data_IF_913020865491
#
_entry.id   IF_913020865491
#
_cell.length_a   1.000
_cell.length_b   1.000
_cell.length_c   1.000
_cell.angle_alpha   90.00
_cell.angle_beta   90.00
_cell.angle_gamma   90.00
#
_symmetry.space_group_name_H-M   'P 1'
#
loop_
_entity.id
_entity.type
_entity.pdbx_description
1 polymer ?
#
# COMPACT_ATOMS: atom_id res chain seq x y z
N UNK A 1 8.76 -12.92 -7.02
CA UNK A 1 8.20 -12.25 -5.68
C UNK A 1 7.04 -11.70 -5.78
N UNK A 2 5.87 -11.72 -5.20
CA UNK A 2 4.43 -10.82 -5.29
C UNK A 2 3.62 -10.59 -4.78
N UNK A 3 3.73 -8.73 -5.20
CA UNK A 3 2.91 -8.15 -4.26
C UNK A 3 1.32 -8.17 -4.72
N UNK A 4 1.00 -8.63 -3.78
CA UNK A 4 -0.69 -8.41 -4.46
C UNK A 4 -1.72 -7.08 -3.66
N UNK A 5 -3.09 -6.49 -4.16
CA UNK A 5 -3.69 -6.13 -3.89
C UNK A 5 -5.08 -6.47 -3.32
N UNK A 6 -5.45 -6.34 -2.04
CA UNK A 6 -6.59 -6.74 -1.98
C UNK A 6 -7.66 -5.45 -1.03
N UNK A 7 -8.73 -5.69 -1.24
CA UNK A 7 -9.57 -4.77 -0.52
C UNK A 7 -9.88 -5.16 0.94
N UNK A 8 -9.93 -4.35 1.73
CA UNK A 8 -10.64 -4.45 3.23
C UNK A 8 -11.71 -5.47 3.63
N UNK A 9 -12.32 -5.28 2.24
CA UNK A 9 -13.74 -6.16 2.94
C UNK A 9 -13.54 -7.15 2.00
N UNK A 10 -12.78 -7.54 1.17
CA UNK A 10 -12.65 -9.14 0.48
C UNK A 10 -11.90 -9.90 1.32
N UNK A 11 -12.83 -11.03 1.68
CA UNK A 11 -12.01 -12.38 2.45
C UNK A 11 -10.29 -12.45 2.47
N UNK A 12 -9.78 -13.13 3.59
CA UNK A 12 -8.99 -13.62 3.43
C UNK A 12 -8.46 -14.71 3.39
N UNK A 13 -7.70 -15.27 2.32
CA UNK A 13 -7.23 -16.31 1.44
C UNK A 13 -5.83 -16.53 1.95
N UNK A 14 -5.60 -18.39 2.10
CA UNK A 14 -4.30 -18.58 1.88
C UNK A 14 -3.31 -18.12 1.22
N UNK A 15 -3.92 -17.49 -0.22
CA UNK A 15 -2.68 -17.22 -1.15
C UNK A 15 -1.91 -15.45 -0.65
N UNK A 16 -2.38 -15.03 0.39
CA UNK A 16 -2.19 -13.89 0.38
C UNK A 16 -1.32 -13.53 1.31
N UNK A 17 -0.61 -14.70 1.50
CA UNK A 17 0.98 -14.39 2.83
C UNK A 17 0.61 -13.25 4.17
N UNK A 18 1.52 -12.79 3.97
CA UNK A 18 1.28 -11.84 5.23
C UNK A 18 0.70 -10.59 5.01
N UNK A 19 -0.10 -9.91 5.08
CA UNK A 19 -1.13 -9.05 5.28
C UNK A 19 -0.99 -7.84 5.87
N UNK A 20 -1.03 -6.43 5.35
CA UNK A 20 -0.66 -5.56 5.42
C UNK A 20 -1.11 -4.60 5.42
N UNK A 21 -2.27 -3.59 6.60
CA UNK A 21 -3.03 -2.65 6.16
C UNK A 21 -2.13 -1.50 5.79
N UNK A 22 -2.42 -0.56 4.84
CA UNK A 22 -0.78 0.77 4.67
C UNK A 22 -2.16 1.87 3.89
N UNK A 23 -2.92 2.18 5.34
CA UNK A 23 -3.89 3.27 4.77
C UNK A 23 -3.66 3.80 6.45
N UNK A 24 -3.47 5.17 6.70
CA UNK A 24 -3.01 5.53 7.41
C UNK A 24 -4.51 5.65 8.88
N UNK A 25 -5.88 5.57 8.19
CA UNK A 25 -7.02 5.27 8.94
C UNK A 25 -7.40 3.67 9.25
N UNK A 26 -8.04 3.09 9.50
CA UNK A 26 -8.54 2.43 9.83
C UNK A 26 -10.15 2.19 9.24
N UNK A 27 -10.11 0.91 8.35
CA UNK A 27 -11.49 0.60 7.73
C UNK A 27 -12.32 1.00 8.52
N UNK A 28 -13.66 1.55 8.09
CA UNK A 28 -15.06 2.11 8.78
C UNK A 28 -15.67 0.20 9.11
N UNK A 29 -16.28 0.14 9.89
CA UNK A 29 -17.13 -1.47 9.84
C UNK A 29 -16.14 -2.62 9.89
N UNK A 30 -14.99 -2.50 9.79
CA UNK A 30 -14.06 -3.48 9.61
C UNK A 30 -13.80 -4.02 11.04
N UNK A 31 -13.61 -5.14 12.08
CA UNK A 31 -12.91 -5.57 13.06
C UNK A 31 -11.61 -5.81 12.91
N UNK A 32 -10.48 -5.88 13.63
CA UNK A 32 -8.84 -6.00 13.65
C UNK A 32 -8.95 -7.67 13.43
N UNK A 33 -9.43 -8.64 13.71
CA UNK A 33 -9.90 -10.10 13.64
C UNK A 33 -10.13 -10.06 12.18
N UNK A 34 -11.30 -9.25 11.74
CA UNK A 34 -11.65 -9.42 10.16
C UNK A 34 -10.48 -9.56 9.30
N UNK A 35 -9.42 -8.56 9.62
CA UNK A 35 -8.86 -8.14 8.26
C UNK A 35 -7.66 -9.01 8.18
N UNK A 36 -7.35 -9.77 9.40
CA UNK A 36 -6.31 -10.49 9.41
C UNK A 36 -5.13 -10.44 9.26
N UNK A 37 -4.37 -9.17 9.76
CA UNK A 37 -3.55 -8.28 9.94
C UNK A 37 -2.11 -9.00 9.86
N UNK A 38 -0.57 -8.86 9.62
CA UNK A 38 0.33 -9.14 9.90
C UNK A 38 0.88 -7.68 10.53
N UNK A 39 0.44 -6.69 9.72
CA UNK A 39 0.89 -5.31 10.50
C UNK A 39 0.08 -3.88 10.10
N UNK A 40 0.21 -3.24 10.70
CA UNK A 40 -0.61 -2.14 10.00
C UNK A 40 1.10 -0.82 10.37
N UNK A 41 0.69 -0.34 8.70
CA UNK A 41 1.95 0.34 8.33
C UNK A 41 1.21 1.62 7.84
N UNK A 42 0.85 2.61 8.99
CA UNK A 42 0.28 3.74 8.49
C UNK A 42 1.30 5.13 7.98
N UNK A 43 2.26 4.85 8.52
CA UNK A 43 3.73 5.72 8.00
C UNK A 43 3.90 5.73 6.30
N UNK A 44 3.88 4.30 5.96
CA UNK A 44 3.54 4.31 4.71
C UNK A 44 2.36 5.00 3.57
N UNK A 45 1.80 5.03 4.64
CA UNK A 45 0.36 5.63 3.46
C UNK A 45 0.75 7.49 3.35
N UNK A 46 0.29 7.98 2.42
CA UNK A 46 0.42 9.43 1.98
C UNK A 46 -0.17 10.40 3.24
N UNK A 47 0.62 11.45 3.12
CA UNK A 47 0.29 12.51 4.32
C UNK A 47 -1.16 12.96 4.06
N UNK A 48 -1.58 13.16 5.14
CA UNK A 48 -2.41 13.77 5.61
C UNK A 48 -2.81 14.90 4.16
N UNK A 49 -1.63 15.82 4.12
CA UNK A 49 -1.94 17.34 3.01
C UNK A 49 -2.06 16.55 1.80
N UNK A 50 -1.20 15.61 1.46
CA UNK A 50 -0.94 15.53 -0.14
C UNK A 50 -2.78 14.08 -0.18
N UNK A 51 -3.17 13.49 0.61
CA UNK A 51 -4.46 12.79 0.51
C UNK A 51 -5.52 14.21 0.35
N UNK A 52 -5.59 14.68 1.52
CA UNK A 52 -6.24 16.07 0.74
C UNK A 52 -6.41 17.06 -0.07
N UNK A 53 -4.92 17.14 -0.48
CA UNK A 53 -4.87 17.86 -2.08
C UNK A 53 -5.54 17.33 -3.53
N UNK A 54 -5.05 15.40 -3.61
CA UNK A 54 -5.03 14.67 -4.55
C UNK A 54 -6.38 14.18 -4.35
N UNK A 55 -7.54 14.23 -3.64
CA UNK A 55 -9.00 14.57 -2.99
C UNK A 55 -9.68 13.68 -3.95
N UNK A 56 -8.86 12.50 -4.44
CA UNK A 56 -9.18 11.73 -5.55
C UNK A 56 -9.67 11.93 -6.81
N UNK A 57 -8.67 12.82 -7.27
CA UNK A 57 -9.17 13.32 -8.77
C UNK A 57 -8.68 13.27 -9.68
N UNK A 58 -8.91 12.44 -10.76
CA UNK A 58 -8.04 11.60 -11.13
C UNK A 58 -6.83 12.09 -12.13
N UNK A 59 -7.40 13.58 -12.87
CA UNK A 59 -6.57 14.15 -13.30
C UNK A 59 -5.16 14.40 -12.35
N UNK A 60 -5.45 14.42 -11.17
CA UNK A 60 -4.00 14.66 -10.32
C UNK A 60 -3.32 13.72 -10.01
N UNK A 61 -3.81 12.01 -10.51
CA UNK A 61 -3.63 10.96 -10.18
C UNK A 61 -1.47 11.08 -10.22
N UNK A 62 -1.25 11.54 -11.88
CA UNK A 62 0.11 11.53 -11.92
C UNK A 62 0.95 12.30 -10.98
N UNK A 63 0.73 13.27 -10.81
CA UNK A 63 1.34 14.53 -9.68
C UNK A 63 1.35 13.97 -8.50
N UNK A 64 -0.07 13.02 -8.18
CA UNK A 64 0.00 12.36 -6.98
C UNK A 64 1.00 11.10 -6.70
N UNK A 65 1.19 10.46 -7.74
CA UNK A 65 2.32 9.01 -7.50
C UNK A 65 3.31 10.07 -7.45
N UNK A 66 3.73 10.93 -8.02
CA UNK A 66 5.43 11.20 -8.19
C UNK A 66 5.83 12.09 -6.67
N UNK A 67 4.22 12.73 -6.32
CA UNK A 67 4.67 13.48 -4.61
C UNK A 67 5.07 12.29 -3.87
N UNK A 68 3.79 11.15 -4.08
CA UNK A 68 3.63 10.11 -2.82
C UNK A 68 5.03 9.38 -2.59
N UNK A 69 5.71 9.54 -4.04
CA UNK A 69 6.79 8.30 -4.00
C UNK A 69 8.15 9.25 -3.15
N UNK A 70 8.16 10.73 -3.82
CA UNK A 70 8.77 11.39 -2.67
C UNK A 70 8.89 11.31 -1.45
N UNK A 71 7.60 11.26 -0.50
CA UNK A 71 7.20 11.01 0.38
C UNK A 71 7.75 9.75 1.03
N UNK A 72 7.36 9.03 0.11
CA UNK A 72 8.25 7.26 0.54
C UNK A 72 9.78 7.22 0.68
N UNK A 73 10.49 7.97 0.00
CA UNK A 73 11.68 8.09 -0.24
C UNK A 73 12.38 8.56 1.11
N UNK A 74 11.77 9.45 1.84
CA UNK A 74 11.58 10.19 3.39
C UNK A 74 11.41 9.16 4.36
N UNK A 75 10.91 7.92 4.10
CA UNK A 75 10.23 6.75 4.94
C UNK A 75 10.97 5.79 5.23
N UNK A 76 12.31 5.86 5.43
CA UNK A 76 12.77 4.43 5.06
C UNK A 76 12.77 3.07 5.98
N UNK A 77 12.44 3.19 7.42
CA UNK A 77 12.47 2.62 7.93
C UNK A 77 10.88 1.99 7.90
N UNK A 78 9.81 2.18 7.21
CA UNK A 78 8.52 1.88 7.33
C UNK A 78 8.39 1.14 5.80
N UNK A 79 9.43 1.64 4.85
CA UNK A 79 9.90 0.46 3.40
C UNK A 79 10.54 -0.26 4.12
N UNK A 80 11.65 -0.32 4.79
CA UNK A 80 12.42 -1.86 5.16
C UNK A 80 11.95 -3.00 5.82
N UNK A 81 10.65 -2.56 6.52
CA UNK A 81 9.89 -3.53 7.26
C UNK A 81 9.22 -4.37 5.77
N UNK A 82 8.67 -3.81 4.77
CA UNK A 82 7.47 -4.14 4.01
C UNK A 82 8.52 -4.63 2.90
N UNK A 83 9.97 -4.43 2.63
CA UNK A 83 10.84 -4.65 1.80
C UNK A 83 10.90 -6.24 2.10
N UNK A 84 11.55 -6.80 3.57
CA UNK A 84 11.96 -8.00 4.35
C UNK A 84 10.52 -8.64 4.16
N UNK A 85 9.53 -8.16 4.70
CA UNK A 85 8.48 -8.89 4.07
C UNK A 85 8.22 -9.76 2.94
N UNK A 86 8.59 -8.27 1.81
CA UNK A 86 8.43 -9.08 0.47
C UNK A 86 9.38 -9.49 0.49
N UNK A 87 10.77 -10.30 0.82
CA UNK A 87 11.99 -10.72 0.72
C UNK A 87 11.02 -12.31 1.09
N UNK A 88 10.58 -12.48 2.11
CA UNK A 88 10.50 -13.55 2.29
C UNK A 88 9.33 -15.05 1.69
N UNK A 89 8.30 -13.85 0.95
CA UNK A 89 7.31 -14.53 0.17
C UNK A 89 6.24 -13.39 -0.34
N UNK A 90 4.85 -13.74 -0.65
CA UNK A 90 3.86 -13.57 -1.04
C UNK A 90 3.39 -12.24 -0.06
N UNK A 91 3.45 -10.59 -0.46
CA UNK A 91 2.66 -9.76 0.53
C UNK A 91 1.17 -9.69 -0.56
N UNK A 92 0.66 -9.07 0.75
CA UNK A 92 -0.98 -8.69 0.36
C UNK A 92 -1.08 -7.29 1.01
N UNK A 93 -1.18 -6.17 0.35
CA UNK A 93 -1.38 -4.48 0.73
C UNK A 93 -2.75 -4.41 0.56
N UNK A 94 -3.68 -4.11 1.44
CA UNK A 94 -4.77 -3.90 2.21
C UNK A 94 -5.32 -2.62 1.79
N UNK A 95 -6.25 -2.13 1.38
CA UNK A 95 -6.29 -0.65 1.27
C UNK A 95 -8.11 -0.89 1.33
N UNK A 96 -9.08 0.30 1.67
CA UNK A 96 -10.49 0.82 1.49
C UNK A 96 -10.83 1.35 0.13
N UNK A 97 -9.97 1.80 -0.20
CA UNK A 97 -10.42 2.64 -1.55
C UNK A 97 -11.48 1.93 -2.54
N UNK A 98 -13.12 2.60 -3.13
CA UNK A 98 -13.89 1.74 -4.13
C UNK A 98 -13.00 1.83 -4.99
N UNK A 99 -12.56 2.46 -5.90
CA UNK A 99 -11.94 2.61 -7.37
C UNK A 99 -10.32 2.04 -7.00
N UNK A 100 -10.11 0.84 -7.41
CA UNK A 100 -8.96 0.23 -6.97
C UNK A 100 -7.74 0.72 -8.18
N UNK A 101 -8.45 1.37 -9.13
CA UNK A 101 -7.17 2.17 -10.55
C UNK A 101 -6.44 3.03 -10.20
N UNK A 102 -6.85 4.15 -9.62
CA UNK A 102 -6.36 5.02 -8.70
C UNK A 102 -6.12 5.21 -6.89
N UNK A 103 -5.76 4.00 -6.49
CA UNK A 103 -5.17 3.65 -5.08
C UNK A 103 -4.07 3.90 -4.24
N UNK A 104 -3.50 4.70 -3.46
CA UNK A 104 -2.11 4.92 -2.83
C UNK A 104 -1.45 3.53 -2.71
N UNK A 105 -2.23 2.55 -2.68
CA UNK A 105 -2.04 1.24 -2.54
C UNK A 105 -1.62 0.59 -4.00
N UNK A 106 -1.62 1.04 -4.84
CA UNK A 106 -1.57 0.77 -6.35
C UNK A 106 0.22 1.36 -6.66
N UNK A 107 0.14 2.89 -6.32
CA UNK A 107 1.34 3.43 -6.52
C UNK A 107 2.55 2.87 -5.24
N UNK A 108 2.45 2.43 -4.14
CA UNK A 108 2.92 1.67 -2.96
C UNK A 108 3.33 0.34 -3.87
N UNK A 109 2.44 -0.60 -4.08
CA UNK A 109 2.94 -1.61 -5.12
C UNK A 109 3.71 -1.37 -6.48
N UNK A 110 3.74 -0.66 -7.14
CA UNK A 110 4.58 -0.12 -8.18
C UNK A 110 5.67 0.31 -7.85
N UNK A 111 5.71 1.00 -6.80
CA UNK A 111 7.23 1.51 -6.08
C UNK A 111 7.75 0.31 -5.77
N UNK A 112 7.73 -0.68 -4.73
CA UNK A 112 8.31 -1.62 -3.54
C UNK A 112 8.51 -2.98 -5.25
N UNK A 113 8.25 -2.82 -6.50
CA UNK A 113 8.18 -3.56 -7.72
C UNK A 113 9.40 -3.13 -8.09
N UNK A 114 9.66 -1.62 -8.46
CA UNK A 114 10.62 -0.94 -9.01
C UNK A 114 12.15 -1.34 -7.95
N UNK A 115 11.54 -0.94 -6.88
CA UNK A 115 13.37 -1.32 -5.71
C UNK A 115 13.66 -2.71 -5.22
N UNK A 116 12.41 -3.39 -5.66
CA UNK A 116 12.82 -5.31 -5.53
C UNK A 116 13.31 -5.85 -6.76
N UNK A 117 13.20 -4.79 -7.95
CA UNK A 117 13.31 -5.47 -9.56
C UNK A 117 14.11 -3.97 -10.07
N UNK A 118 15.82 -3.90 -9.58
CA UNK A 118 15.97 -2.61 -10.17
C UNK A 118 16.21 -2.82 -12.16
N UNK A 119 16.11 -3.54 -12.42
CA UNK A 119 16.10 -3.81 -13.96
C UNK A 119 15.03 -5.36 -13.86
N UNK A 120 13.89 -4.95 -15.53
CA UNK A 120 15.11 -5.38 -16.44
C UNK A 120 15.00 -4.07 -17.61
N UNK A 121 16.21 -4.49 -18.38
CA UNK A 121 16.44 -3.83 -19.37
C UNK A 121 15.14 -3.38 -20.69
#
# INVERSE_FOLDING_TARGET
>A
MTIRLKRVYEPSSPEDGERFLVERLWPRGISRQALALDGWLKDIAPSKELRRWYGHDPRKWGEFRQRYLAELDRAPAALTLLLEACSRGTVTLLYSARNGECSSAVALRDYLERHLNPDPT
#
